data_IF_616424642103
#
_entry.id   IF_616424642103
#
_cell.length_a   1.000
_cell.length_b   1.000
_cell.length_c   1.000
_cell.angle_alpha   90.00
_cell.angle_beta   90.00
_cell.angle_gamma   90.00
#
_symmetry.space_group_name_H-M   'P 1'
#
loop_
_entity.id
_entity.type
_entity.pdbx_description
1 polymer ?
#
# COMPACT_ATOMS: atom_id res chain seq x y z
N UNK A 1 -31.58 65.73 25.16
CA UNK A 1 -29.92 65.73 25.25
C UNK A 1 -30.08 63.85 25.99
N UNK A 2 -30.02 63.22 25.31
CA UNK A 2 -29.77 61.54 25.80
C UNK A 2 -28.30 61.38 25.09
N UNK A 3 -27.88 60.63 26.31
CA UNK A 3 -26.48 60.46 26.17
C UNK A 3 -25.83 59.68 25.78
N UNK A 4 -24.69 59.61 25.43
CA UNK A 4 -23.49 58.67 24.54
C UNK A 4 -23.49 57.20 24.92
N UNK A 5 -23.50 56.40 24.34
CA UNK A 5 -23.30 55.12 24.15
C UNK A 5 -22.11 54.87 24.09
N UNK A 6 -21.58 54.26 24.93
CA UNK A 6 -19.81 54.20 24.66
C UNK A 6 -19.65 52.69 24.20
N UNK A 7 -18.71 52.31 23.57
CA UNK A 7 -17.73 51.48 23.18
C UNK A 7 -18.33 50.87 21.67
N UNK A 8 -17.17 50.94 20.94
CA UNK A 8 -17.04 49.89 19.64
C UNK A 8 -16.52 48.92 19.95
N UNK A 9 -16.79 47.76 19.98
CA UNK A 9 -16.50 46.52 19.73
C UNK A 9 -17.37 45.56 18.88
N UNK A 10 -17.13 45.69 17.55
CA UNK A 10 -17.56 44.22 17.24
C UNK A 10 -17.09 44.37 15.37
N UNK A 11 -15.47 45.05 16.09
CA UNK A 11 -14.82 44.31 14.22
C UNK A 11 -13.87 43.26 15.07
N UNK A 12 -13.60 42.87 16.07
CA UNK A 12 -12.09 41.68 16.28
C UNK A 12 -13.28 40.69 16.24
N UNK A 13 -14.37 40.57 16.62
CA UNK A 13 -14.97 39.20 16.04
C UNK A 13 -15.04 38.08 14.49
N UNK A 14 -15.41 39.30 13.90
CA UNK A 14 -15.83 39.00 12.54
C UNK A 14 -14.18 38.87 11.97
N UNK A 15 -13.07 39.25 11.88
CA UNK A 15 -11.66 39.06 11.71
C UNK A 15 -11.48 37.95 12.16
N UNK A 16 -12.17 37.28 12.86
CA UNK A 16 -11.89 35.78 13.31
C UNK A 16 -12.48 34.53 12.73
N UNK A 17 -13.11 35.19 11.82
CA UNK A 17 -14.28 34.37 11.11
C UNK A 17 -13.31 34.02 9.61
N UNK A 18 -12.64 35.09 9.52
CA UNK A 18 -11.51 34.99 8.27
C UNK A 18 -10.31 34.24 8.31
N UNK A 19 -10.37 33.25 9.23
CA UNK A 19 -9.22 31.93 9.22
C UNK A 19 -9.61 31.09 7.95
N UNK A 20 -9.36 31.95 7.05
CA UNK A 20 -9.16 30.92 5.48
C UNK A 20 -8.46 29.74 6.10
N UNK A 21 -9.25 28.95 6.12
CA UNK A 21 -8.86 27.12 6.38
C UNK A 21 -7.67 27.11 5.20
N UNK A 22 -6.59 26.74 5.94
CA UNK A 22 -4.86 26.54 5.27
C UNK A 22 -5.72 26.28 3.90
N UNK A 23 -4.91 27.13 3.05
CA UNK A 23 -5.48 26.42 1.20
C UNK A 23 -5.34 25.20 1.49
N UNK A 24 -5.61 24.58 1.11
CA UNK A 24 -5.12 23.08 0.84
C UNK A 24 -3.60 22.63 0.43
N UNK A 25 -2.65 22.63 1.05
CA UNK A 25 -1.71 22.53 0.24
C UNK A 25 -1.41 21.86 -1.07
N UNK A 26 -1.21 22.35 -1.78
CA UNK A 26 -1.37 21.82 -3.24
C UNK A 26 -0.74 20.44 -3.36
N UNK A 27 -1.28 19.15 -3.56
CA UNK A 27 -0.92 18.11 -3.20
C UNK A 27 -0.08 17.58 -4.59
N UNK A 28 1.49 17.30 -4.44
CA UNK A 28 2.10 17.49 -5.71
C UNK A 28 1.39 16.11 -6.80
N UNK A 29 1.30 16.66 -7.99
CA UNK A 29 1.07 15.65 -8.84
C UNK A 29 2.28 14.64 -9.05
N UNK A 30 1.72 13.26 -9.54
CA UNK A 30 2.56 12.25 -9.78
C UNK A 30 3.91 13.08 -10.49
N UNK A 31 3.84 13.82 -11.13
CA UNK A 31 5.31 14.19 -11.99
C UNK A 31 5.98 14.78 -11.54
N UNK A 32 5.25 15.45 -10.20
CA UNK A 32 6.85 16.13 -9.83
C UNK A 32 7.03 15.45 -8.63
N UNK A 33 6.34 14.59 -7.77
CA UNK A 33 7.11 13.31 -6.96
C UNK A 33 8.28 12.52 -8.05
N UNK A 34 8.05 12.00 -9.44
CA UNK A 34 8.83 11.43 -10.26
C UNK A 34 9.70 12.19 -10.21
N UNK A 35 10.05 13.83 -9.97
CA UNK A 35 11.46 14.37 -10.64
C UNK A 35 12.38 14.08 -9.05
N UNK A 36 12.04 13.65 -8.28
CA UNK A 36 12.67 13.56 -6.82
C UNK A 36 13.79 12.22 -7.66
N UNK A 37 13.15 10.83 -8.28
CA UNK A 37 14.14 9.98 -8.82
C UNK A 37 15.70 10.41 -9.80
N UNK A 38 16.44 10.11 -9.56
CA UNK A 38 17.46 10.38 -9.81
C UNK A 38 17.73 9.74 -11.27
N UNK A 39 18.32 10.40 -13.02
CA UNK A 39 18.20 10.28 -13.82
C UNK A 39 19.54 9.38 -13.82
N UNK A 40 19.48 8.02 -14.33
CA UNK A 40 20.65 7.13 -14.41
C UNK A 40 21.64 7.50 -15.59
N UNK A 41 21.36 8.40 -16.51
CA UNK A 41 21.48 8.62 -17.71
C UNK A 41 22.81 9.57 -18.00
N UNK A 42 23.74 9.19 -19.19
CA UNK A 42 25.03 10.51 -19.30
C UNK A 42 23.96 11.70 -19.66
N UNK A 43 24.03 12.38 -19.12
CA UNK A 43 23.33 13.98 -19.54
C UNK A 43 23.67 13.71 -21.35
N UNK A 44 24.51 13.84 -21.90
CA UNK A 44 24.57 13.84 -23.53
C UNK A 44 23.59 12.91 -24.16
N UNK A 45 23.02 13.35 -24.13
CA UNK A 45 21.91 12.55 -25.29
C UNK A 45 20.42 12.60 -24.51
N UNK A 46 20.11 13.23 -23.53
CA UNK A 46 19.05 13.06 -22.88
C UNK A 46 18.02 13.68 -23.89
N UNK A 47 17.53 13.01 -24.74
CA UNK A 47 15.98 13.82 -25.71
C UNK A 47 14.68 13.85 -24.47
N UNK A 48 14.36 13.28 -23.58
CA UNK A 48 12.96 13.08 -23.07
C UNK A 48 13.64 13.05 -21.47
N UNK A 49 13.20 14.17 -20.71
CA UNK A 49 12.98 14.13 -19.13
C UNK A 49 12.56 12.88 -18.23
N UNK A 50 13.60 12.19 -17.57
CA UNK A 50 13.37 10.96 -17.20
C UNK A 50 11.86 11.21 -16.17
N UNK A 51 11.44 12.19 -15.56
CA UNK A 51 9.95 12.13 -14.92
C UNK A 51 8.85 12.22 -16.13
N UNK A 52 8.83 12.51 -17.14
CA UNK A 52 8.26 12.18 -18.36
C UNK A 52 7.98 10.62 -19.04
N UNK A 53 9.12 9.88 -18.68
CA UNK A 53 9.31 8.84 -19.57
C UNK A 53 8.44 8.18 -18.35
N UNK A 54 8.73 8.16 -17.56
CA UNK A 54 8.16 7.36 -15.70
C UNK A 54 6.60 7.69 -15.97
N UNK A 55 6.15 9.00 -16.14
CA UNK A 55 5.08 8.90 -16.04
C UNK A 55 3.87 8.86 -17.11
N UNK A 56 4.80 8.56 -18.89
CA UNK A 56 4.08 8.13 -19.56
C UNK A 56 3.88 6.31 -19.57
N UNK A 57 4.96 5.75 -18.61
CA UNK A 57 5.18 4.40 -17.75
C UNK A 57 3.71 4.12 -17.18
N UNK A 58 3.91 5.06 -16.46
CA UNK A 58 2.61 4.93 -14.85
C UNK A 58 1.11 5.16 -16.27
N UNK A 59 1.25 6.14 -16.98
CA UNK A 59 0.12 6.27 -17.73
C UNK A 59 -0.60 4.83 -18.55
N UNK A 60 0.47 3.95 -19.21
CA UNK A 60 0.05 3.13 -20.11
C UNK A 60 0.03 1.59 -18.63
N UNK A 61 0.64 1.26 -17.94
CA UNK A 61 0.16 0.67 -16.79
C UNK A 61 -1.18 0.75 -16.15
N UNK A 62 -1.54 2.20 -15.55
CA UNK A 62 -2.94 2.49 -15.81
C UNK A 62 -3.84 1.58 -16.76
N UNK A 63 -3.88 2.39 -18.06
CA UNK A 63 -4.39 1.46 -19.23
C UNK A 63 -4.13 0.20 -19.23
N UNK A 64 -3.59 -0.85 -18.53
CA UNK A 64 -3.47 -1.79 -18.28
C UNK A 64 -2.45 -2.46 -19.14
N UNK A 65 -1.53 -1.79 -19.30
CA UNK A 65 0.02 -2.33 -20.12
C UNK A 65 0.79 -3.38 -18.90
N UNK A 66 0.53 -4.68 -19.31
CA UNK A 66 1.58 -5.69 -18.57
C UNK A 66 2.39 -5.91 -19.04
N UNK A 67 2.95 -5.58 -19.73
CA UNK A 67 3.85 -6.00 -20.27
C UNK A 67 5.12 -4.23 -20.89
N UNK A 68 6.75 -4.24 -21.10
CA UNK A 68 7.48 -3.29 -21.57
C UNK A 68 6.78 -3.00 -23.45
N UNK A 69 6.51 -4.29 -23.78
CA UNK A 69 6.32 -3.75 -25.23
C UNK A 69 4.77 -3.43 -25.19
N UNK A 70 4.06 -3.62 -24.33
CA UNK A 70 2.54 -3.35 -24.27
C UNK A 70 2.54 -1.30 -23.86
N UNK A 71 3.74 -0.87 -22.77
CA UNK A 71 3.96 0.40 -22.83
C UNK A 71 4.12 0.69 -23.86
N UNK A 72 5.46 0.78 -24.58
CA UNK A 72 6.01 1.16 -25.33
C UNK A 72 4.39 1.31 -26.82
N UNK A 73 3.98 0.55 -27.09
CA UNK A 73 2.97 0.58 -27.60
C UNK A 73 1.54 1.85 -27.69
N UNK A 74 1.70 1.48 -26.05
CA UNK A 74 0.39 2.54 -25.85
C UNK A 74 0.89 3.84 -26.06
N UNK A 75 2.56 4.06 -25.82
CA UNK A 75 2.73 5.88 -25.83
C UNK A 75 3.15 5.61 -27.51
N UNK A 76 3.18 5.06 -28.34
CA UNK A 76 3.44 5.31 -29.60
C UNK A 76 2.27 5.80 -30.57
N UNK A 77 0.87 5.08 -29.39
CA UNK A 77 -0.54 5.79 -30.24
C UNK A 77 -1.19 7.12 -29.03
N UNK A 78 -0.25 7.54 -28.17
CA UNK A 78 -0.45 8.35 -27.50
C UNK A 78 -0.58 9.69 -28.56
N UNK A 79 -2.12 10.57 -28.31
CA UNK A 79 -2.23 11.30 -28.81
C UNK A 79 -1.60 12.61 -29.03
N UNK A 80 -1.26 13.48 -29.33
CA UNK A 80 -0.24 14.93 -29.65
C UNK A 80 -0.82 15.45 -28.26
N UNK A 81 -1.97 15.79 -28.07
CA UNK A 81 -2.03 16.45 -26.97
C UNK A 81 -2.07 15.95 -25.86
N UNK A 82 -2.27 14.94 -25.72
CA UNK A 82 -1.82 14.36 -24.06
C UNK A 82 0.23 14.06 -24.15
N UNK A 83 0.77 13.97 -24.93
CA UNK A 83 2.08 14.04 -24.90
C UNK A 83 2.77 15.54 -24.75
N UNK A 84 1.82 16.56 -25.30
CA UNK A 84 1.88 18.23 -24.92
C UNK A 84 1.69 18.23 -23.72
N UNK A 85 0.54 17.60 -23.16
CA UNK A 85 0.66 17.93 -21.66
C UNK A 85 1.53 17.31 -20.88
N UNK A 86 2.17 16.37 -20.87
CA UNK A 86 3.22 15.84 -20.30
C UNK A 86 4.80 16.29 -20.59
N UNK A 87 4.58 17.32 -21.28
CA UNK A 87 6.16 18.04 -21.66
C UNK A 87 6.79 17.76 -22.69
N UNK A 88 6.01 16.75 -23.83
CA UNK A 88 6.49 15.87 -25.05
C UNK A 88 6.10 17.54 -25.97
N UNK A 89 7.33 18.10 -25.98
CA UNK A 89 7.10 19.29 -27.08
C UNK A 89 7.11 18.83 -29.10
N UNK A 90 7.13 19.06 -29.86
CA UNK A 90 7.35 18.80 -31.14
C UNK A 90 9.18 19.83 -31.50
N UNK A 91 9.97 18.78 -32.28
CA UNK A 91 11.23 19.74 -32.40
C UNK A 91 10.78 20.90 -33.09
N UNK A 92 11.78 21.61 -33.03
CA UNK A 92 11.54 23.40 -33.69
C UNK A 92 12.30 23.38 -34.66
N UNK A 93 13.12 22.35 -35.06
CA UNK A 93 13.50 21.67 -36.44
C UNK A 93 12.68 20.67 -37.31
N UNK A 94 12.41 19.60 -36.78
CA UNK A 94 11.57 18.73 -37.50
C UNK A 94 10.05 18.77 -36.78
N UNK A 95 9.12 18.65 -37.29
CA UNK A 95 7.71 18.41 -36.87
C UNK A 95 7.18 17.72 -36.22
N UNK A 96 8.13 16.63 -36.20
CA UNK A 96 7.76 15.33 -35.63
C UNK A 96 8.03 15.48 -33.94
N UNK A 97 7.16 15.14 -33.25
CA UNK A 97 7.24 14.45 -31.58
C UNK A 97 8.36 13.35 -31.74
N UNK A 98 9.44 13.80 -31.08
CA UNK A 98 10.11 12.28 -30.47
C UNK A 98 9.46 11.82 -29.61
N UNK A 99 9.21 10.41 -29.41
CA UNK A 99 8.26 9.25 -28.92
C UNK A 99 9.31 8.88 -28.18
N UNK A 100 9.45 8.27 -26.52
CA UNK A 100 10.13 7.24 -26.17
C UNK A 100 10.19 6.02 -26.83
N UNK A 101 10.69 5.17 -27.59
CA UNK A 101 10.77 4.18 -27.71
C UNK A 101 10.49 2.90 -26.66
N UNK A 102 10.15 1.94 -27.20
CA UNK A 102 10.46 0.33 -25.99
C UNK A 102 11.85 0.56 -25.08
N UNK A 103 12.68 0.43 -26.48
CA UNK A 103 14.20 0.46 -25.91
C UNK A 103 14.51 1.35 -24.49
N UNK A 104 13.75 2.35 -25.14
CA UNK A 104 14.38 3.69 -24.08
C UNK A 104 13.75 3.45 -22.65
N UNK A 105 12.44 3.05 -22.83
CA UNK A 105 11.60 2.49 -21.41
C UNK A 105 12.58 1.31 -21.01
N UNK A 106 12.42 0.08 -21.65
CA UNK A 106 13.61 -0.91 -20.94
C UNK A 106 14.64 -0.55 -20.00
N UNK A 107 15.73 0.61 -21.04
CA UNK A 107 16.73 0.47 -20.68
C UNK A 107 16.55 1.54 -19.47
N UNK A 108 15.81 2.50 -19.78
CA UNK A 108 15.74 3.30 -18.06
C UNK A 108 15.18 2.33 -16.91
N UNK A 109 13.94 1.56 -17.21
CA UNK A 109 13.37 0.61 -15.62
C UNK A 109 14.48 -0.26 -15.38
N UNK A 110 15.60 -0.79 -16.19
CA UNK A 110 16.38 -1.21 -16.04
C UNK A 110 17.53 -0.70 -15.08
N UNK A 111 18.03 0.84 -14.86
CA UNK A 111 18.99 0.77 -14.54
C UNK A 111 18.12 2.42 -13.63
N UNK A 112 17.34 2.37 -13.21
CA UNK A 112 16.76 3.58 -12.27
C UNK A 112 17.13 2.93 -11.06
N UNK A 113 17.10 3.82 -10.09
CA UNK A 113 16.60 3.51 -8.57
C UNK A 113 15.17 2.99 -8.86
N UNK A 114 15.37 2.07 -8.13
CA UNK A 114 14.24 1.58 -7.53
C UNK A 114 13.69 1.90 -6.05
N UNK A 115 14.48 2.23 -5.58
CA UNK A 115 14.40 2.43 -4.31
C UNK A 115 13.79 3.84 -4.09
N UNK A 116 14.51 4.84 -4.98
CA UNK A 116 13.38 6.14 -4.85
C UNK A 116 12.23 6.09 -6.24
N UNK A 117 12.02 5.25 -6.64
CA UNK A 117 11.08 5.33 -7.50
C UNK A 117 9.81 4.82 -6.40
N UNK A 118 10.07 3.78 -5.61
CA UNK A 118 9.67 2.85 -5.03
C UNK A 118 8.80 3.94 -3.45
N UNK A 119 9.65 5.03 -3.27
CA UNK A 119 9.50 5.80 -2.28
C UNK A 119 8.37 7.28 -2.69
N UNK A 120 8.68 7.72 -3.95
CA UNK A 120 8.19 8.29 -5.04
C UNK A 120 6.46 8.11 -5.08
N UNK A 121 6.52 6.89 -5.56
CA UNK A 121 4.97 5.95 -5.69
C UNK A 121 4.14 6.19 -4.03
N UNK A 122 4.93 5.58 -3.26
CA UNK A 122 4.44 5.29 -1.77
C UNK A 122 4.07 6.71 -1.81
N UNK A 123 5.02 7.80 -1.00
CA UNK A 123 4.94 9.00 -0.81
C UNK A 123 3.50 9.58 -1.37
N UNK A 124 3.39 9.50 -2.55
CA UNK A 124 2.22 9.87 -3.85
C UNK A 124 0.93 9.68 -3.02
N UNK A 125 0.60 7.90 -3.06
CA UNK A 125 -0.24 7.22 -2.43
C UNK A 125 -0.73 7.68 -0.75
N UNK A 126 0.32 7.84 -0.65
CA UNK A 126 0.43 8.57 1.19
C UNK A 126 -0.05 9.32 1.45
N UNK A 127 -0.24 10.82 0.62
CA UNK A 127 -0.82 11.68 0.20
C UNK A 127 -2.16 12.15 0.03
N UNK A 128 -2.50 10.82 -1.05
CA UNK A 128 -3.99 10.64 -0.82
C UNK A 128 -4.70 9.44 -0.51
N UNK A 129 -4.11 9.32 0.52
CA UNK A 129 -4.64 8.11 1.67
C UNK A 129 -6.46 8.87 2.44
N UNK A 130 -7.06 8.47 2.73
CA UNK A 130 -8.21 8.44 3.26
C UNK A 130 -8.03 8.44 4.83
N UNK A 131 -7.45 9.36 5.61
CA UNK A 131 -7.27 8.70 7.10
C UNK A 131 -9.05 9.36 7.58
N UNK A 132 -9.49 8.33 8.61
CA UNK A 132 -10.15 8.04 9.48
C UNK A 132 -10.68 9.62 9.90
N UNK A 133 -11.68 9.89 10.18
CA UNK A 133 -12.35 10.99 10.10
C UNK A 133 -12.39 11.15 12.27
N UNK A 134 -12.47 9.90 12.71
CA UNK A 134 -12.39 10.12 14.27
C UNK A 134 -10.92 9.58 14.85
N UNK A 135 -10.40 10.51 15.54
CA UNK A 135 -9.15 10.37 16.30
C UNK A 135 -8.85 8.65 17.33
N UNK A 136 -10.21 8.60 17.29
CA UNK A 136 -10.07 7.19 17.93
C UNK A 136 -10.19 5.63 17.07
N UNK A 137 -10.38 6.28 15.86
CA UNK A 137 -10.48 4.60 14.80
C UNK A 137 -8.80 4.63 14.04
N UNK A 138 -8.88 3.45 14.59
CA UNK A 138 -7.29 2.72 14.63
C UNK A 138 -6.82 2.32 13.29
N UNK A 139 -6.13 2.89 12.80
CA UNK A 139 -5.48 2.98 11.56
C UNK A 139 -4.52 1.25 11.19
N UNK A 140 -5.04 0.61 10.62
CA UNK A 140 -4.31 -0.30 10.12
C UNK A 140 -3.12 -0.47 9.27
N UNK A 141 -1.60 -1.22 9.31
CA UNK A 141 -1.18 -1.15 8.22
C UNK A 141 -0.02 -2.61 8.32
N UNK A 142 -0.75 -3.47 7.09
CA UNK A 142 -0.17 -4.40 6.67
C UNK A 142 1.17 -4.89 6.59
N UNK A 143 2.25 -6.01 7.05
CA UNK A 143 3.26 -5.95 6.14
C UNK A 143 3.56 -7.27 5.85
N UNK A 144 3.90 -7.37 4.41
CA UNK A 144 3.40 -9.23 3.88
C UNK A 144 4.89 -8.61 2.40
N UNK A 145 5.56 -9.83 2.24
CA UNK A 145 6.12 -10.45 1.69
C UNK A 145 5.45 -11.03 -0.04
N UNK A 146 5.72 -10.49 -1.21
CA UNK A 146 5.94 -11.17 -2.20
C UNK A 146 6.91 -11.55 -3.38
N UNK A 147 7.09 -12.56 -3.55
CA UNK A 147 8.30 -13.25 -4.53
C UNK A 147 7.40 -13.20 -5.70
N UNK A 148 8.14 -12.26 -6.56
CA UNK A 148 7.94 -12.33 -8.11
C UNK A 148 8.12 -13.42 -8.90
N UNK A 149 7.64 -14.53 -9.45
CA UNK A 149 8.08 -15.91 -9.79
C UNK A 149 8.34 -15.87 -10.79
N UNK A 150 7.81 -14.95 -12.41
CA UNK A 150 8.54 -15.18 -13.41
C UNK A 150 9.66 -14.05 -13.49
N UNK A 151 10.19 -13.80 -12.59
CA UNK A 151 10.95 -12.70 -12.50
C UNK A 151 12.04 -13.21 -11.35
N UNK A 152 12.52 -14.21 -12.25
CA UNK A 152 13.89 -14.44 -11.48
C UNK A 152 15.41 -13.39 -12.24
N UNK A 153 16.40 -12.87 -11.39
CA UNK A 153 17.68 -12.52 -11.89
C UNK A 153 18.04 -13.40 -13.25
N UNK A 154 19.58 -12.92 -13.66
CA UNK A 154 20.07 -13.78 -14.49
C UNK A 154 21.02 -14.67 -13.96
N UNK A 155 20.92 -14.99 -12.60
CA UNK A 155 21.22 -15.86 -11.31
C UNK A 155 20.18 -16.85 -10.87
N UNK A 156 19.15 -16.89 -11.71
CA UNK A 156 17.89 -17.85 -10.84
C UNK A 156 17.29 -17.26 -9.90
N UNK A 157 17.72 -15.99 -9.27
CA UNK A 157 17.25 -15.21 -8.12
C UNK A 157 15.36 -14.69 -8.53
N UNK A 158 14.40 -14.95 -7.52
CA UNK A 158 13.22 -14.66 -7.27
C UNK A 158 13.41 -13.39 -6.76
N UNK A 159 13.23 -12.24 -7.20
CA UNK A 159 13.22 -10.90 -6.60
C UNK A 159 11.78 -11.16 -5.90
N UNK A 160 12.05 -10.37 -4.33
CA UNK A 160 10.95 -10.39 -3.20
C UNK A 160 10.79 -9.46 -2.46
N UNK A 161 9.89 -9.14 -2.66
CA UNK A 161 9.30 -7.28 -1.85
C UNK A 161 8.74 -7.35 -0.65
N UNK A 162 9.08 -6.75 -0.20
CA UNK A 162 8.10 -6.50 1.48
C UNK A 162 7.69 -5.35 1.08
N UNK A 163 6.06 -5.34 1.26
CA UNK A 163 5.13 -4.24 0.84
C UNK A 163 4.34 -3.53 2.45
N UNK A 164 4.22 -2.57 2.65
CA UNK A 164 3.51 -1.63 3.81
C UNK A 164 1.78 -1.45 2.78
N UNK A 165 0.88 -1.53 2.86
CA UNK A 165 -0.33 -1.76 2.85
C UNK A 165 -1.22 -0.86 4.03
N UNK A 166 -1.87 -0.27 3.88
CA UNK A 166 -2.71 0.57 4.31
C UNK A 166 -4.34 -0.01 4.23
N UNK A 167 -4.67 -0.29 5.85
CA UNK A 167 -5.68 -1.53 5.71
C UNK A 167 -7.22 -0.50 5.19
N UNK A 168 -7.32 0.66 5.58
CA UNK A 168 -8.30 1.63 4.83
C UNK A 168 -8.82 1.44 3.64
N UNK A 169 -7.83 2.10 2.66
CA UNK A 169 -7.43 2.99 1.71
C UNK A 169 -6.79 1.37 0.65
N UNK A 170 -6.48 0.72 1.12
CA UNK A 170 -5.51 -0.60 0.51
C UNK A 170 -4.46 -0.38 -0.66
N UNK A 171 -3.69 0.81 -0.19
CA UNK A 171 -2.99 1.59 -1.10
C UNK A 171 -1.61 0.93 -0.29
N UNK A 172 -0.56 0.47 -1.01
CA UNK A 172 0.72 0.59 -0.74
C UNK A 172 1.66 1.50 -0.21
N UNK A 173 2.11 2.34 0.58
CA UNK A 173 2.38 3.11 1.29
C UNK A 173 4.31 3.07 0.89
N UNK A 174 4.48 2.00 1.22
CA UNK A 174 5.86 1.55 1.20
C UNK A 174 5.94 0.14 0.50
N UNK A 175 6.88 -0.51 -0.38
CA UNK A 175 7.75 -1.23 -0.83
C UNK A 175 9.18 -1.35 -0.81
N UNK A 176 10.24 -2.84 -0.56
CA UNK A 176 11.10 -2.63 -0.89
C UNK A 176 11.85 -3.84 -1.02
N UNK A 177 12.98 -4.31 -1.39
CA UNK A 177 13.48 -5.06 -2.26
C UNK A 177 14.19 -5.89 -1.26
N UNK A 178 13.69 -7.10 -0.68
CA UNK A 178 14.44 -7.94 0.36
C UNK A 178 15.87 -8.46 0.51
N UNK A 179 16.61 -8.47 -1.10
CA UNK A 179 17.69 -8.42 -0.94
C UNK A 179 18.51 -9.44 -1.09
N UNK A 180 19.66 -9.79 -1.58
CA UNK A 180 19.94 -11.02 -1.93
C UNK A 180 20.76 -11.50 -0.46
N UNK A 181 21.63 -10.68 0.73
CA UNK A 181 21.91 -11.17 1.98
C UNK A 181 21.09 -11.53 2.88
N UNK A 182 20.24 -10.43 2.49
CA UNK A 182 19.22 -10.12 3.86
C UNK A 182 17.74 -10.89 3.51
N UNK A 183 16.93 -10.91 4.85
CA UNK A 183 15.36 -11.75 5.20
C UNK A 183 14.60 -10.46 5.19
N UNK A 184 13.44 -11.22 5.25
CA UNK A 184 11.94 -10.38 5.57
C UNK A 184 12.62 -9.77 7.20
N UNK A 185 12.84 -10.42 8.01
CA UNK A 185 13.00 -9.47 9.07
C UNK A 185 13.84 -8.85 9.07
N UNK A 186 15.06 -8.99 8.79
CA UNK A 186 15.99 -7.42 8.63
C UNK A 186 15.26 -6.21 7.89
N UNK A 187 14.42 -6.66 6.72
CA UNK A 187 14.12 -5.27 6.00
C UNK A 187 12.75 -4.92 6.57
N UNK A 188 12.51 -5.35 7.57
CA UNK A 188 11.08 -5.02 8.49
C UNK A 188 10.85 -3.29 8.54
N UNK A 189 12.15 -3.02 9.57
CA UNK A 189 12.48 -1.79 10.08
C UNK A 189 12.65 -0.62 9.04
N UNK A 190 13.97 -0.61 7.92
CA UNK A 190 13.76 -0.42 6.75
C UNK A 190 12.84 -0.10 6.20
N UNK A 191 11.47 -0.68 5.91
CA UNK A 191 10.69 -0.41 5.17
C UNK A 191 9.64 0.28 6.09
N UNK A 192 9.56 0.41 7.38
CA UNK A 192 8.59 1.29 8.23
C UNK A 192 9.19 2.25 7.96
N UNK A 193 10.53 2.71 8.27
CA UNK A 193 11.50 4.23 8.30
C UNK A 193 10.78 4.95 6.89
N UNK A 194 10.07 4.86 6.05
CA UNK A 194 9.53 5.46 5.28
C UNK A 194 8.35 5.45 4.70
N UNK A 195 7.22 5.20 5.63
CA UNK A 195 6.29 5.61 6.32
C UNK A 195 5.80 6.88 6.99
N UNK A 196 5.70 7.92 6.24
CA UNK A 196 5.66 9.34 6.86
C UNK A 196 4.64 9.55 8.68
N UNK A 197 4.23 8.73 9.07
CA UNK A 197 3.33 8.67 9.75
C UNK A 197 3.09 7.15 10.44
N UNK A 198 3.54 6.65 11.58
CA UNK A 198 3.40 5.53 11.91
C UNK A 198 2.84 5.67 13.64
N UNK A 199 3.02 6.73 13.94
CA UNK A 199 2.59 6.92 15.89
C UNK A 199 1.19 6.62 15.52
N UNK A 200 0.52 5.61 16.51
CA UNK A 200 -0.63 5.01 16.57
C UNK A 200 -1.28 4.44 15.50
N UNK A 201 -0.97 4.48 14.78
CA UNK A 201 -0.76 3.13 13.49
C UNK A 201 -1.00 1.71 14.38
N UNK A 202 -1.75 0.51 13.74
CA UNK A 202 -1.53 -0.54 14.22
C UNK A 202 -1.06 -1.72 13.33
N UNK A 203 -0.02 -2.10 13.11
CA UNK A 203 1.03 -2.98 12.30
C UNK A 203 0.61 -4.22 12.49
N UNK A 204 -0.10 -4.81 11.21
CA UNK A 204 -0.08 -6.09 11.07
C UNK A 204 0.20 -7.04 10.45
N UNK A 205 1.05 -7.94 11.06
CA UNK A 205 2.13 -9.22 10.65
C UNK A 205 1.59 -10.50 10.71
N UNK A 206 1.99 -11.31 9.71
CA UNK A 206 1.43 -12.39 9.52
C UNK A 206 2.48 -13.09 10.64
N UNK A 207 3.10 -14.51 10.76
CA UNK A 207 3.81 -15.37 11.53
C UNK A 207 5.19 -14.88 11.26
N UNK A 208 5.99 -14.79 10.23
CA UNK A 208 7.26 -14.86 10.22
C UNK A 208 7.94 -13.61 11.40
N UNK A 209 6.81 -12.59 10.93
CA UNK A 209 7.28 -11.45 11.91
C UNK A 209 6.96 -11.03 13.25
N UNK A 210 6.44 -12.22 13.87
CA UNK A 210 6.18 -12.72 15.20
C UNK A 210 7.93 -12.27 15.71
N UNK A 211 8.57 -11.35 16.19
CA UNK A 211 10.06 -10.99 16.53
C UNK A 211 10.00 -9.96 17.44
N UNK A 212 10.48 -10.29 18.64
CA UNK A 212 10.26 -9.35 19.78
C UNK A 212 10.84 -8.34 19.55
N UNK A 213 12.58 -7.70 18.61
CA UNK A 213 12.94 -6.65 18.18
C UNK A 213 11.74 -5.87 17.56
N UNK A 214 10.71 -6.28 16.18
CA UNK A 214 9.92 -5.45 15.42
C UNK A 214 8.69 -5.33 16.53
N UNK A 215 8.48 -5.92 17.99
CA UNK A 215 7.74 -5.50 18.64
C UNK A 215 8.17 -4.16 19.39
N UNK A 216 8.99 -4.16 19.61
CA UNK A 216 9.96 -3.03 20.64
C UNK A 216 10.30 -1.91 19.87
N UNK A 217 11.15 -1.89 18.52
CA UNK A 217 10.60 -1.28 17.39
C UNK A 217 9.19 -0.47 17.34
N UNK A 218 7.96 -1.18 17.09
CA UNK A 218 7.02 -0.46 16.45
C UNK A 218 6.83 0.14 18.45
N UNK A 219 6.69 0.18 19.10
CA UNK A 219 6.37 0.64 20.62
C UNK A 219 7.04 2.04 20.39
N UNK A 220 8.85 2.02 20.25
CA UNK A 220 9.47 3.10 20.19
C UNK A 220 8.77 4.13 19.22
N UNK A 221 8.12 3.23 18.51
CA UNK A 221 7.91 4.64 17.53
C UNK A 221 6.54 4.97 17.65
N UNK A 222 5.90 5.05 19.33
CA UNK A 222 4.70 4.97 19.19
C UNK A 222 3.35 4.33 18.25
N UNK A 223 3.68 3.19 17.41
CA UNK A 223 2.97 2.49 17.02
C UNK A 223 2.53 1.27 17.88
N UNK A 224 1.25 1.09 17.40
CA UNK A 224 1.03 -0.82 18.30
C UNK A 224 1.11 -1.97 17.05
N UNK A 225 0.93 -3.32 17.50
CA UNK A 225 1.08 -3.65 16.50
C UNK A 225 -0.05 -5.34 16.69
N UNK A 226 -0.60 -5.81 16.08
CA UNK A 226 -0.91 -7.42 16.01
C UNK A 226 0.00 -8.43 15.67
N UNK A 227 0.15 -9.49 15.85
CA UNK A 227 0.90 -10.35 15.49
C UNK A 227 0.66 -11.69 15.59
N UNK A 228 0.21 -12.55 14.89
CA UNK A 228 -0.14 -13.94 14.55
C UNK A 228 0.74 -14.91 15.40
N UNK A 229 0.24 -15.58 16.47
CA UNK A 229 1.66 -16.92 16.78
C UNK A 229 1.38 -17.91 16.40
N UNK A 230 2.27 -18.64 15.22
CA UNK A 230 2.46 -19.99 14.93
C UNK A 230 3.33 -20.82 15.40
N UNK A 231 4.13 -21.77 15.12
CA UNK A 231 5.20 -22.60 15.78
C UNK A 231 6.37 -22.20 15.64
N UNK A 232 7.00 -20.88 15.04
CA UNK A 232 8.08 -19.83 15.16
C UNK A 232 8.05 -19.75 16.83
N UNK A 233 7.15 -18.98 17.53
CA UNK A 233 7.48 -18.90 18.61
C UNK A 233 6.36 -19.89 20.37
N UNK A 234 7.21 -20.95 19.88
CA UNK A 234 6.67 -22.14 21.06
C UNK A 234 6.38 -21.79 22.01
N UNK A 235 7.50 -20.60 23.30
CA UNK A 235 7.04 -20.74 24.67
C UNK A 235 5.73 -19.53 24.53
N UNK A 236 5.71 -18.53 23.85
CA UNK A 236 4.38 -17.67 23.49
C UNK A 236 3.15 -18.24 23.53
N UNK A 237 3.44 -19.08 22.04
CA UNK A 237 1.97 -19.74 22.20
C UNK A 237 1.66 -20.89 23.04
N UNK A 238 2.76 -21.59 23.83
CA UNK A 238 2.21 -22.36 25.03
C UNK A 238 1.42 -21.92 25.85
N UNK A 239 2.21 -20.73 26.41
CA UNK A 239 1.14 -19.65 27.29
C UNK A 239 -0.15 -18.99 27.06
N UNK A 240 -0.02 -18.90 25.02
CA UNK A 240 -1.43 -18.39 24.61
C UNK A 240 -2.25 -19.74 24.87
N UNK A 241 -2.01 -20.75 24.48
CA UNK A 241 -2.87 -22.02 24.76
C UNK A 241 -3.05 -22.24 26.23
N UNK A 242 -2.23 -21.50 26.97
CA UNK A 242 -2.73 -22.09 28.85
C UNK A 242 -3.88 -21.23 29.19
N UNK A 243 -4.04 -20.34 28.71
CA UNK A 243 -5.07 -18.92 29.06
C UNK A 243 -6.86 -19.70 29.14
N UNK A 244 -7.46 -19.31 30.10
CA UNK A 244 -8.71 -19.80 30.47
C UNK A 244 -9.50 -19.68 29.21
N UNK A 245 -9.65 -20.11 27.90
CA UNK A 245 -10.31 -19.42 27.19
C UNK A 245 -11.74 -20.45 27.25
N UNK A 246 -11.93 -21.29 28.07
CA UNK A 246 -13.52 -21.65 28.03
C UNK A 246 -14.23 -20.65 29.07
N UNK A 247 -13.68 -20.02 29.98
CA UNK A 247 -13.79 -19.27 30.90
C UNK A 247 -14.59 -18.04 30.38
N UNK A 248 -13.71 -17.58 29.24
CA UNK A 248 -13.69 -15.86 28.54
C UNK A 248 -14.69 -16.11 28.12
N UNK A 249 -16.09 -15.41 28.07
CA UNK A 249 -16.95 -15.35 26.96
C UNK A 249 -16.73 -15.19 25.81
N UNK A 250 -17.88 -15.19 24.60
CA UNK A 250 -17.35 -14.85 23.24
C UNK A 250 -17.90 -13.53 23.19
N UNK A 251 -16.76 -12.80 22.67
CA UNK A 251 -17.06 -11.35 22.54
C UNK A 251 -17.54 -10.87 20.97
N UNK A 252 -16.79 -11.55 20.20
CA UNK A 252 -17.25 -11.57 18.45
C UNK A 252 -17.50 -12.60 18.05
N UNK A 253 -18.71 -12.51 16.76
CA UNK A 253 -18.82 -13.33 15.71
C UNK A 253 -18.98 -12.86 14.23
N UNK A 254 -18.44 -12.72 13.71
CA UNK A 254 -18.81 -12.67 12.13
C UNK A 254 -18.66 -13.81 11.50
N UNK A 255 -20.01 -13.62 10.56
CA UNK A 255 -20.46 -14.27 9.65
C UNK A 255 -20.21 -13.75 8.28
N UNK A 256 -19.47 -14.43 7.08
CA UNK A 256 -19.06 -14.27 5.73
C UNK A 256 -19.41 -15.20 4.89
N UNK A 257 -19.58 -15.01 3.29
CA UNK A 257 -20.00 -15.74 2.66
C UNK A 257 -19.41 -15.38 1.49
N UNK A 258 -18.50 -15.85 0.89
CA UNK A 258 -17.74 -15.52 -0.70
C UNK A 258 -16.80 -16.82 -1.10
N UNK A 259 -17.14 -16.89 -2.57
CA UNK A 259 -15.69 -17.56 -3.26
C UNK A 259 -16.34 -19.24 -2.68
N UNK A 260 -17.58 -19.93 -2.78
CA UNK A 260 -18.27 -21.04 -2.76
C UNK A 260 -18.25 -21.51 -1.01
N UNK A 261 -17.75 -20.73 -0.56
CA UNK A 261 -17.55 -21.21 1.06
C UNK A 261 -18.20 -20.03 1.93
N UNK A 262 -18.77 -20.77 3.23
CA UNK A 262 -19.57 -20.01 4.22
C UNK A 262 -18.20 -19.99 5.46
N UNK A 263 -18.27 -18.59 5.82
CA UNK A 263 -16.94 -18.57 7.32
C UNK A 263 -17.60 -17.61 8.53
N UNK A 264 -17.37 -18.83 9.47
CA UNK A 264 -18.02 -17.71 10.60
C UNK A 264 -16.34 -17.78 11.24
N UNK A 265 -16.19 -16.57 11.90
CA UNK A 265 -15.28 -15.98 12.61
C UNK A 265 -15.53 -15.44 14.32
N UNK A 266 -15.20 -16.10 15.28
CA UNK A 266 -15.35 -16.10 16.65
C UNK A 266 -13.97 -15.74 16.98
N UNK A 267 -14.12 -14.65 18.12
CA UNK A 267 -12.95 -13.57 18.77
C UNK A 267 -13.32 -13.99 20.10
N UNK A 268 -12.04 -14.28 20.97
CA UNK A 268 -11.97 -13.91 22.33
C UNK A 268 -10.82 -13.45 22.89
N UNK A 269 -10.82 -12.25 23.48
CA UNK A 269 -9.61 -12.04 23.90
C UNK A 269 -9.44 -11.77 25.42
N UNK A 270 -8.13 -11.87 26.02
CA UNK A 270 -7.81 -11.71 27.51
C UNK A 270 -6.93 -10.63 27.26
N UNK A 271 -6.96 -9.36 28.84
CA UNK A 271 -6.22 -9.06 28.96
C UNK A 271 -5.02 -10.15 29.48
N UNK A 272 -3.76 -9.53 29.33
CA UNK A 272 -2.42 -10.22 29.79
C UNK A 272 -1.32 -9.38 29.86
N UNK A 273 -0.81 -9.24 30.71
CA UNK A 273 0.20 -8.90 31.62
C UNK A 273 1.93 -8.88 31.39
N UNK A 274 1.74 -10.68 31.41
CA UNK A 274 2.55 -11.52 31.64
C UNK A 274 2.91 -12.62 30.09
N UNK A 275 2.92 -12.14 29.11
CA UNK A 275 2.94 -12.92 28.13
C UNK A 275 4.99 -12.40 27.67
N UNK A 276 5.46 -13.56 27.35
CA UNK A 276 6.75 -13.57 26.83
C UNK A 276 6.95 -13.08 25.72
N UNK A 277 6.25 -11.47 25.36
CA UNK A 277 6.06 -10.50 24.19
C UNK A 277 6.19 -9.36 24.59
N UNK A 278 7.21 -8.70 24.08
CA UNK A 278 7.13 -7.09 24.68
C UNK A 278 5.90 -6.22 24.36
N UNK A 279 5.50 -5.42 25.44
CA UNK A 279 4.47 -5.02 25.49
C UNK A 279 3.53 -5.08 25.26
N UNK A 280 3.36 -6.84 25.06
CA UNK A 280 1.78 -7.35 25.20
C UNK A 280 0.62 -7.07 25.96
N UNK A 281 -1.02 -6.81 26.05
CA UNK A 281 -1.72 -5.55 26.76
C UNK A 281 -3.05 -7.05 26.16
N UNK A 282 -3.22 -7.52 25.11
CA UNK A 282 -4.43 -8.28 25.07
C UNK A 282 -3.37 -9.70 24.12
N UNK A 283 -3.80 -11.02 24.99
CA UNK A 283 -3.97 -12.18 23.94
C UNK A 283 -5.62 -12.23 23.53
N UNK A 284 -5.27 -13.11 22.21
CA UNK A 284 -6.25 -13.38 21.48
C UNK A 284 -6.37 -14.71 20.57
N UNK A 285 -7.47 -15.17 20.94
CA UNK A 285 -8.02 -16.46 20.38
C UNK A 285 -9.53 -15.83 19.42
N UNK A 286 -8.82 -16.65 17.90
CA UNK A 286 -9.30 -16.56 16.91
C UNK A 286 -9.69 -18.00 16.48
N UNK A 287 -11.21 -18.38 16.58
CA UNK A 287 -11.67 -19.84 15.91
C UNK A 287 -12.71 -19.14 14.68
N UNK A 288 -11.59 -19.69 13.55
CA UNK A 288 -12.25 -19.82 12.51
C UNK A 288 -13.02 -21.54 11.88
N UNK A 289 -14.31 -21.15 11.50
CA UNK A 289 -14.80 -22.51 11.07
C UNK A 289 -15.09 -21.97 9.67
N UNK A 290 -14.44 -22.80 8.63
CA UNK A 290 -14.92 -22.42 7.28
C UNK A 290 -15.75 -23.96 6.57
N UNK A 291 -16.88 -23.65 6.02
CA UNK A 291 -17.62 -25.04 5.25
C UNK A 291 -18.15 -24.56 3.71
N UNK A 292 -17.13 -25.71 3.23
CA UNK A 292 -17.72 -25.27 1.62
C UNK A 292 -19.06 -25.73 1.28
N UNK A 293 -19.65 -24.81 0.56
CA UNK A 293 -20.92 -24.93 0.23
C UNK A 293 -21.32 -25.99 -0.56
N UNK A 294 -20.67 -27.18 -1.57
CA UNK A 294 -20.75 -27.40 -2.59
C UNK A 294 -21.01 -28.98 -1.51
N UNK A 295 -19.83 -29.63 -0.91
CA UNK A 295 -19.51 -30.55 -0.43
C UNK A 295 -20.07 -30.66 0.93
N UNK A 296 -20.50 -29.33 1.68
CA UNK A 296 -20.50 -29.48 3.30
C UNK A 296 -19.28 -29.68 4.00
N UNK A 297 -18.22 -29.64 3.60
CA UNK A 297 -16.94 -30.53 4.55
C UNK A 297 -16.76 -28.88 5.23
N UNK A 298 -16.63 -29.49 6.70
CA UNK A 298 -16.39 -28.61 7.51
C UNK A 298 -15.19 -28.22 7.89
N UNK A 299 -14.15 -27.02 7.99
CA UNK A 299 -12.51 -26.77 8.80
C UNK A 299 -12.60 -26.15 9.94
N UNK A 300 -12.23 -26.04 10.94
CA UNK A 300 -12.29 -25.73 12.02
C UNK A 300 -10.91 -25.26 12.30
N UNK A 301 -10.30 -23.59 12.74
CA UNK A 301 -8.95 -23.81 12.63
C UNK A 301 -8.81 -23.10 13.96
N UNK A 302 -8.00 -22.62 15.37
CA UNK A 302 -7.51 -21.64 15.89
C UNK A 302 -6.25 -21.15 15.86
N UNK A 303 -6.40 -19.74 15.51
CA UNK A 303 -5.50 -18.77 15.50
C UNK A 303 -5.18 -17.99 16.81
N UNK A 304 -3.85 -18.28 16.93
CA UNK A 304 -3.64 -17.07 18.55
C UNK A 304 -3.17 -15.64 17.89
N UNK A 305 -3.26 -15.21 18.15
CA UNK A 305 -2.86 -13.30 18.21
C UNK A 305 -2.51 -12.78 19.35
N UNK A 306 -1.47 -12.02 19.31
CA UNK A 306 -0.91 -10.55 20.57
C UNK A 306 -1.15 -9.81 19.89
N UNK A 307 -1.59 -8.31 20.73
CA UNK A 307 -1.42 -7.27 20.59
C UNK A 307 -0.56 -6.54 21.66
N UNK A 308 -0.42 -5.02 21.58
CA UNK A 308 -0.02 -4.14 22.56
C UNK A 308 -1.21 -3.03 22.67
N UNK A 309 -2.05 -3.01 22.32
CA UNK A 309 -3.33 -2.57 22.40
C UNK A 309 -3.90 -2.96 23.72
N UNK A 310 -4.08 -2.15 25.04
CA UNK A 310 -5.35 -2.45 25.65
C UNK A 310 -6.97 -2.66 25.77
N UNK A 311 -7.89 -3.19 26.25
CA UNK A 311 -9.01 -3.38 26.46
C UNK A 311 -9.92 -2.03 26.19
N UNK A 312 -9.14 -1.20 26.39
CA UNK A 312 -9.82 0.68 26.18
C UNK A 312 -9.56 0.90 25.47
N UNK A 313 -8.36 0.96 24.63
CA UNK A 313 -8.10 0.72 22.99
C UNK A 313 -8.11 0.66 22.26
N UNK A 314 -8.38 -0.99 22.31
CA UNK A 314 -8.83 -1.58 21.32
C UNK A 314 -10.12 -3.05 21.66
N UNK A 315 -11.37 -2.43 20.95
CA UNK A 315 -12.56 -3.76 21.43
C UNK A 315 -11.91 -5.28 21.13
N UNK A 316 -12.28 -6.15 21.12
CA UNK A 316 -12.48 -7.67 20.51
C UNK A 316 -13.06 -7.36 19.12
N UNK A 317 -14.11 -6.83 19.06
CA UNK A 317 -14.41 -6.78 17.50
C UNK A 317 -13.85 -6.17 16.56
N UNK A 318 -12.43 -4.69 16.89
CA UNK A 318 -11.62 -4.24 16.25
C UNK A 318 -10.66 -4.80 15.98
N UNK A 319 -10.65 -5.75 17.09
CA UNK A 319 -8.99 -6.36 16.74
C UNK A 319 -9.56 -7.91 15.56
N UNK A 320 -10.36 -8.17 15.53
CA UNK A 320 -11.24 -9.43 14.66
C UNK A 320 -10.96 -8.21 13.21
N UNK A 321 -11.50 -7.09 13.15
CA UNK A 321 -11.33 -6.60 11.56
C UNK A 321 -10.02 -6.11 11.42
N UNK A 322 -9.56 -6.10 12.22
CA UNK A 322 -7.85 -5.75 12.12
C UNK A 322 -7.22 -7.14 11.32
N UNK A 323 -7.63 -7.88 12.31
CA UNK A 323 -6.57 -9.27 11.78
C UNK A 323 -7.50 -9.97 10.44
N UNK A 324 -8.54 -9.68 10.45
CA UNK A 324 -9.00 -9.66 8.91
C UNK A 324 -8.47 -9.27 7.65
N UNK A 325 -8.03 -7.87 7.57
CA UNK A 325 -8.06 -6.56 6.80
C UNK A 325 -6.44 -6.84 6.58
N UNK A 326 -5.62 -7.48 7.37
CA UNK A 326 -4.13 -7.81 7.06
C UNK A 326 -4.33 -8.74 5.71
N UNK A 327 -5.26 -9.55 5.55
CA UNK A 327 -5.42 -10.39 4.08
C UNK A 327 -6.27 -9.27 2.97
N UNK A 328 -6.14 -7.94 3.17
CA UNK A 328 -6.10 -7.14 1.61
C UNK A 328 -4.63 -6.59 1.41
N UNK A 329 -3.16 -7.43 1.68
CA UNK A 329 -1.99 -7.26 1.29
C UNK A 329 -2.14 -8.54 0.56
N UNK A 330 -2.45 -9.80 0.62
CA UNK A 330 -2.99 -11.10 0.10
C UNK A 330 -3.52 -10.63 -1.14
N UNK A 331 -4.78 -10.19 -1.22
CA UNK A 331 -5.54 -9.26 -1.86
C UNK A 331 -5.04 -9.03 -3.05
N UNK A 332 -4.36 -7.67 -2.80
CA UNK A 332 -3.72 -7.00 -3.41
C UNK A 332 -2.47 -8.04 -4.52
N UNK A 333 -1.86 -8.83 -3.73
CA UNK A 333 -0.98 -9.83 -4.35
C UNK A 333 -1.61 -10.37 -5.11
N UNK A 334 -2.86 -11.39 -5.65
CA UNK A 334 -3.69 -11.60 -5.96
C UNK A 334 -4.38 -10.96 -7.05
N UNK A 335 -4.61 -9.60 -6.75
CA UNK A 335 -4.78 -8.59 -8.46
C UNK A 335 -3.49 -8.13 -9.01
N UNK A 336 -2.04 -8.34 -8.55
CA UNK A 336 -1.14 -8.08 -9.65
C UNK A 336 -0.43 -9.53 -10.16
N UNK A 337 -1.65 -10.52 -9.66
CA UNK A 337 -1.01 -11.85 -10.56
C UNK A 337 -2.05 -12.24 -11.59
N UNK A 338 -3.31 -11.70 -11.52
CA UNK A 338 -4.44 -12.15 -12.16
C UNK A 338 -4.61 -11.15 -13.17
N UNK A 339 -4.85 -9.50 -12.64
CA UNK A 339 -5.18 -8.54 -13.52
C UNK A 339 -3.84 -8.03 -14.19
N UNK A 340 -2.62 -8.32 -13.82
CA UNK A 340 -1.52 -7.77 -13.93
C UNK A 340 -0.19 -8.78 -14.44
N UNK A 341 -0.68 -9.58 -15.03
CA UNK A 341 0.11 -11.29 -14.72
C UNK A 341 1.37 -11.16 -14.83
N UNK A 342 1.56 -10.58 -13.32
CA UNK A 342 2.75 -10.16 -12.39
C UNK A 342 3.53 -11.59 -12.33
N UNK A 343 2.91 -12.77 -12.23
CA UNK A 343 3.78 -13.90 -11.88
C UNK A 343 4.07 -14.62 -13.15
N UNK A 344 3.15 -14.49 -14.36
CA UNK A 344 3.51 -14.78 -15.71
C UNK A 344 4.83 -13.67 -16.45
N UNK A 345 4.84 -12.88 -16.03
CA UNK A 345 6.20 -12.11 -16.90
C UNK A 345 7.51 -12.01 -16.62
N UNK A 346 8.12 -12.56 -17.89
CA UNK A 346 9.31 -12.88 -17.72
C UNK A 346 10.31 -11.43 -17.74
N UNK A 347 10.31 -10.53 -17.21
CA UNK A 347 11.43 -9.23 -17.02
C UNK A 347 12.05 -9.74 -16.04
N UNK A 348 13.34 -9.59 -16.62
CA UNK A 348 14.67 -10.23 -15.78
C UNK A 348 15.46 -9.13 -15.92
N UNK A 349 15.54 -8.34 -16.47
CA UNK A 349 16.71 -7.14 -16.30
C UNK A 349 16.55 -6.25 -15.39
N UNK A 350 17.70 -5.76 -15.11
CA UNK A 350 18.06 -5.01 -13.77
C UNK A 350 16.96 -4.93 -12.85
N UNK A 351 16.87 -3.45 -12.97
CA UNK A 351 15.84 -3.04 -11.53
C UNK A 351 14.13 -3.27 -12.20
N UNK A 352 14.03 -3.89 -13.63
CA UNK A 352 12.88 -3.49 -14.41
C UNK A 352 11.79 -4.13 -14.03
N UNK A 353 11.95 -5.27 -13.03
CA UNK A 353 11.17 -6.06 -12.84
C UNK A 353 10.27 -5.21 -11.45
N UNK A 354 11.05 -5.11 -10.56
CA UNK A 354 10.44 -4.40 -9.20
C UNK A 354 10.36 -2.90 -10.03
N UNK A 355 10.44 -2.57 -10.54
CA UNK A 355 9.85 -0.79 -11.22
C UNK A 355 8.42 -1.51 -11.91
N UNK A 356 8.11 -2.12 -12.55
CA UNK A 356 7.06 -2.69 -12.91
C UNK A 356 6.00 -3.05 -12.03
N UNK A 357 6.25 -3.65 -10.41
CA UNK A 357 5.79 -4.01 -9.57
C UNK A 357 5.32 -2.65 -8.78
N UNK A 358 6.17 -1.45 -8.75
CA UNK A 358 5.62 -0.33 -8.36
C UNK A 358 4.66 0.13 -9.45
N UNK A 359 4.78 -0.20 -10.63
CA UNK A 359 3.52 0.95 -11.25
C UNK A 359 2.27 -0.02 -11.18
N UNK A 360 2.25 -1.15 -11.04
CA UNK A 360 1.55 -1.69 -10.62
C UNK A 360 0.54 -1.52 -9.79
N UNK A 361 1.24 -1.34 -8.60
CA UNK A 361 1.01 -0.82 -7.39
C UNK A 361 0.34 0.51 -7.08
N UNK A 362 0.62 1.22 -8.04
CA UNK A 362 0.58 2.81 -8.25
C UNK A 362 -1.03 2.89 -9.29
N UNK A 363 -1.42 1.90 -10.33
CA UNK A 363 -1.83 2.08 -10.85
C UNK A 363 -3.64 1.17 -10.05
N UNK A 364 -3.25 -0.01 -9.33
CA UNK A 364 -4.05 -0.61 -7.98
C UNK A 364 -4.67 1.00 -7.84
N UNK A 365 -3.58 1.76 -6.70
CA UNK A 365 -3.82 2.38 -5.89
C UNK A 365 -4.32 3.54 -6.68
N UNK A 366 -4.16 4.71 -7.96
CA UNK A 366 -5.01 5.44 -8.40
C UNK A 366 -6.44 4.65 -8.81
N UNK A 367 -6.48 3.44 -9.16
CA UNK A 367 -7.88 3.20 -9.71
C UNK A 367 -8.77 3.46 -8.52
N UNK A 368 -8.36 2.86 -6.80
CA UNK A 368 -9.21 2.82 -6.05
C UNK A 368 -9.31 3.89 -5.04
N UNK A 369 -8.82 5.03 -5.62
CA UNK A 369 -8.87 6.33 -5.02
C UNK A 369 -9.96 7.38 -5.78
N UNK A 370 -9.60 6.71 -7.14
CA UNK A 370 -10.73 7.44 -7.69
C UNK A 370 -12.43 6.13 -8.23
N UNK A 371 -12.36 5.31 -7.09
CA UNK A 371 -14.08 4.70 -6.40
C UNK A 371 -13.57 3.29 -6.83
N UNK A 372 -12.86 3.22 -7.76
CA UNK A 372 -13.07 1.36 -8.38
C UNK A 372 -12.72 0.09 -7.50
N UNK A 373 -14.49 -0.54 -7.69
CA UNK A 373 -14.34 -1.48 -6.57
C UNK A 373 -13.39 -2.73 -7.58
N UNK A 374 -13.55 -2.78 -8.84
CA UNK A 374 -13.07 -3.88 -9.48
C UNK A 374 -11.71 -3.43 -10.56
N UNK A 375 -10.36 -3.55 -10.16
CA UNK A 375 -9.19 -3.16 -11.10
C UNK A 375 -9.20 -3.41 -12.36
N UNK A 376 -9.86 -4.60 -12.97
CA UNK A 376 -10.08 -5.17 -13.99
C UNK A 376 -10.69 -4.23 -15.21
N UNK A 377 -11.75 -3.84 -14.12
CA UNK A 377 -13.06 -2.74 -15.19
C UNK A 377 -12.53 -1.61 -15.17
N UNK A 378 -11.95 -1.30 -14.31
CA UNK A 378 -10.85 0.24 -13.48
C UNK A 378 -9.57 0.49 -15.32
N UNK A 379 -8.85 -0.67 -15.48
CA UNK A 379 -7.73 -0.19 -16.65
C UNK A 379 -8.86 -0.53 -18.04
N UNK A 380 -9.70 -1.37 -18.08
CA UNK A 380 -10.53 -1.58 -19.39
C UNK A 380 -10.95 -0.19 -19.59
N UNK A 381 -11.65 0.39 -19.05
CA UNK A 381 -12.39 2.27 -19.01
C UNK A 381 -10.99 2.89 -19.63
N UNK A 382 -10.24 2.83 -18.33
CA UNK A 382 -9.12 3.79 -18.62
C UNK A 382 -8.53 3.71 -20.33
N UNK A 383 -8.34 2.37 -20.22
CA UNK A 383 -7.45 2.17 -21.61
C UNK A 383 -8.40 2.58 -23.32
N UNK A 384 -9.85 3.05 -23.19
CA UNK A 384 -10.79 3.60 -23.80
C UNK A 384 -10.35 5.27 -24.56
N UNK A 385 -9.66 5.60 -23.44
CA UNK A 385 -9.80 7.44 -23.37
C UNK A 385 -8.02 7.67 -22.99
N UNK A 386 -7.29 8.07 -23.49
CA UNK A 386 -5.80 8.30 -23.30
C UNK A 386 -5.59 9.91 -22.75
N UNK A 387 -6.99 10.46 -22.28
CA UNK A 387 -6.62 11.12 -21.00
C UNK A 387 -7.41 11.07 -19.14
N UNK A 388 -7.91 10.07 -19.70
CA UNK A 388 -8.32 9.02 -18.48
C UNK A 388 -7.01 8.79 -16.89
N UNK A 389 -6.03 8.27 -17.84
CA UNK A 389 -4.74 8.31 -16.86
C UNK A 389 -4.27 9.39 -16.23
N UNK A 390 -4.15 10.32 -17.19
CA UNK A 390 -4.12 12.04 -16.83
C UNK A 390 -4.47 12.36 -15.44
N UNK A 391 -6.11 12.14 -15.83
CA UNK A 391 -6.94 12.28 -14.98
C UNK A 391 -6.63 11.83 -13.31
N UNK A 392 -6.45 10.41 -13.35
CA UNK A 392 -6.50 9.77 -12.32
C UNK A 392 -4.91 9.84 -11.61
N UNK A 393 -3.83 10.26 -12.45
CA UNK A 393 -2.31 10.84 -12.14
C UNK A 393 -2.48 12.50 -11.14
N UNK A 394 -3.78 12.99 -11.36
CA UNK A 394 -4.08 14.72 -11.12
C UNK A 394 -3.15 15.37 -12.03
N UNK A 395 -2.95 15.10 -13.61
CA UNK A 395 -2.13 15.84 -14.37
C UNK A 395 -2.60 16.41 -15.52
N UNK A 396 -4.05 16.35 -15.12
CA UNK A 396 -5.57 16.47 -16.10
C UNK A 396 -5.59 17.97 -15.94
#
# INVERSE_FOLDING_TARGET
MPADASSPIPAALDQLRAHRAPASAEVPGLLERLTDVPDPRDPRGVRHALAVVLTLTACAVLAGATSLLAVGEWIADAPDAVLEQLGIRPDPVMPQRSRPAETTVRRLLARIDADALDVAVGRWLADRRTRPSKPTALQGLAVDGKSLRGAARADGRKIHLLAALDHTSGLVLAQLDVGEKTNEITCFQPLLETVADLAGAVVTTDALHTQRDHATYLLGRGAHYIVIVKGNAKKLRAQLKALPWKDIPLQGRVKGVGHGRSEIRRIKAATVNNLLFPGARQAIQLKRRRTDRRTGKTTIKTVYAVTSLSAEQAAPTQLAALIKDHWKIEALHHTRDVTFAEDASQLRTGNAPRAMATWRNLAIGAHKLNGATNIAAGLRRTARDPHRPLTLLGLA
#
